data_IF_338967442101
#
_entry.id   IF_338967442101
#
_cell.length_a   1.000
_cell.length_b   1.000
_cell.length_c   1.000
_cell.angle_alpha   90.00
_cell.angle_beta   90.00
_cell.angle_gamma   90.00
#
_symmetry.space_group_name_H-M   'P 1'
#
loop_
_entity.id
_entity.type
_entity.pdbx_description
1 polymer ?
#
# COMPACT_ATOMS: atom_id res chain seq x y z
N UNK A 1 -9.14 18.42 15.07
CA UNK A 1 -7.87 18.54 14.30
C UNK A 1 -6.73 18.63 15.63
N UNK A 2 -5.83 18.09 15.24
CA UNK A 2 -4.56 17.89 16.59
C UNK A 2 -3.04 17.55 15.60
N UNK A 3 -2.31 16.99 16.54
CA UNK A 3 -1.15 15.70 16.18
C UNK A 3 -1.83 14.54 15.93
N UNK A 4 -1.41 13.65 14.63
CA UNK A 4 -2.09 12.21 14.58
C UNK A 4 -1.75 11.21 15.67
N UNK A 5 -0.89 11.21 15.97
CA UNK A 5 -0.34 10.47 17.06
C UNK A 5 -1.23 10.64 18.34
N UNK A 6 -1.50 11.55 18.70
CA UNK A 6 -2.52 12.14 19.67
C UNK A 6 -3.87 12.15 19.64
N UNK A 7 -4.73 11.55 18.29
CA UNK A 7 -5.22 11.56 18.14
C UNK A 7 -6.03 9.92 17.17
N UNK A 8 -4.82 9.49 17.02
CA UNK A 8 -4.83 8.21 16.79
C UNK A 8 -5.20 7.35 18.01
N UNK A 9 -4.25 8.00 18.71
CA UNK A 9 -4.23 7.12 20.81
C UNK A 9 -5.38 7.14 20.95
N UNK A 10 -6.13 8.03 20.32
CA UNK A 10 -8.05 8.05 20.93
C UNK A 10 -9.17 7.21 20.58
N UNK A 11 -8.58 6.15 19.66
CA UNK A 11 -9.43 5.47 18.79
C UNK A 11 -8.84 4.20 19.41
N UNK A 12 -9.89 3.14 19.47
CA UNK A 12 -9.48 1.72 19.81
C UNK A 12 -8.95 0.78 18.79
N UNK A 13 -8.14 -0.14 19.11
CA UNK A 13 -7.50 -1.00 17.87
C UNK A 13 -8.98 -1.62 16.98
N UNK A 14 -8.06 -1.65 15.77
CA UNK A 14 -9.11 -2.30 14.89
C UNK A 14 -10.59 -1.18 14.48
N UNK A 15 -10.06 -0.23 14.61
CA UNK A 15 -11.35 0.38 14.43
C UNK A 15 -11.56 0.78 12.94
N UNK A 16 -10.50 0.96 11.89
CA UNK A 16 -10.93 1.67 10.64
C UNK A 16 -10.28 0.18 9.29
N UNK A 17 -11.12 0.40 8.38
CA UNK A 17 -10.87 -0.33 7.29
C UNK A 17 -9.67 -0.17 6.12
N UNK A 18 -9.12 1.19 6.58
CA UNK A 18 -7.90 1.62 5.30
C UNK A 18 -7.49 2.34 5.70
N UNK A 19 -6.34 2.61 5.25
CA UNK A 19 -5.52 4.39 5.75
C UNK A 19 -5.13 4.88 3.78
N UNK A 20 -6.02 6.13 4.11
CA UNK A 20 -5.39 6.60 2.73
C UNK A 20 -4.49 7.94 2.97
N UNK A 21 -3.20 8.21 2.77
CA UNK A 21 -2.73 9.31 3.44
C UNK A 21 -1.81 10.02 2.60
N UNK A 22 -2.06 11.12 2.45
CA UNK A 22 -0.39 12.59 2.03
C UNK A 22 -0.17 12.86 3.44
N UNK A 23 0.98 12.44 3.48
CA UNK A 23 1.89 12.63 4.85
C UNK A 23 2.94 13.67 4.47
N UNK A 24 3.72 14.26 5.15
CA UNK A 24 4.72 15.00 5.54
C UNK A 24 6.02 14.18 4.04
N UNK A 25 6.18 14.68 3.41
CA UNK A 25 7.54 14.26 2.63
C UNK A 25 9.34 14.52 2.87
N UNK A 26 9.25 15.41 3.98
CA UNK A 26 10.06 15.74 4.13
C UNK A 26 11.01 16.02 3.75
N UNK A 27 10.34 16.64 2.42
CA UNK A 27 11.34 18.21 1.67
C UNK A 27 11.41 19.41 1.91
N UNK A 28 11.27 19.62 3.07
CA UNK A 28 11.61 21.00 3.65
C UNK A 28 10.71 22.17 3.30
N UNK A 29 9.46 21.98 2.93
CA UNK A 29 9.28 22.66 2.22
C UNK A 29 7.91 23.85 2.97
N UNK A 30 8.04 22.75 4.47
CA UNK A 30 7.49 24.30 5.25
C UNK A 30 7.88 23.62 6.52
N UNK A 31 7.49 24.47 7.75
CA UNK A 31 8.26 24.49 9.29
C UNK A 31 7.82 22.97 9.96
N UNK A 32 6.53 21.82 9.29
CA UNK A 32 6.35 20.98 9.49
C UNK A 32 6.83 19.41 8.64
N UNK A 33 7.39 19.98 7.72
CA UNK A 33 7.96 18.95 6.15
C UNK A 33 9.31 18.44 6.57
N UNK A 34 9.83 18.04 8.12
CA UNK A 34 11.20 18.18 8.22
C UNK A 34 11.95 16.64 7.99
N UNK A 35 10.45 15.60 7.90
CA UNK A 35 11.08 14.25 7.35
C UNK A 35 9.71 12.98 7.35
N UNK A 36 9.89 12.74 7.03
CA UNK A 36 8.81 11.36 6.55
C UNK A 36 8.28 10.69 7.66
N UNK A 37 7.24 10.71 8.24
CA UNK A 37 6.78 9.81 9.43
C UNK A 37 7.10 8.97 9.80
N UNK A 38 7.69 8.85 11.36
CA UNK A 38 8.37 8.11 12.11
C UNK A 38 7.26 6.89 12.33
N UNK A 39 8.63 5.52 12.69
CA UNK A 39 7.94 4.48 12.77
C UNK A 39 6.47 4.70 14.11
N UNK A 40 6.51 5.42 14.97
CA UNK A 40 5.67 5.23 15.88
C UNK A 40 4.01 6.09 15.17
N UNK A 41 4.72 6.98 14.67
CA UNK A 41 3.37 7.39 14.02
C UNK A 41 2.67 6.16 12.87
N UNK A 42 3.17 5.47 12.43
CA UNK A 42 2.72 3.89 11.64
C UNK A 42 2.46 3.26 12.44
N UNK A 43 2.91 2.77 13.82
CA UNK A 43 2.45 1.91 14.68
C UNK A 43 1.26 2.60 15.37
N UNK A 44 1.21 3.30 15.77
CA UNK A 44 -0.54 3.85 15.69
C UNK A 44 -1.38 4.00 14.38
N UNK A 45 -1.66 4.25 13.47
CA UNK A 45 -2.15 3.54 12.39
C UNK A 45 -2.00 2.33 12.12
N UNK A 46 -1.10 1.35 12.45
CA UNK A 46 -1.08 -0.24 12.36
C UNK A 46 -2.05 -0.60 13.56
N UNK A 47 -2.18 0.05 14.60
CA UNK A 47 -3.05 -0.61 15.94
C UNK A 47 -4.60 -0.38 15.37
N UNK A 48 -4.98 0.84 15.09
CA UNK A 48 -6.13 1.08 14.98
C UNK A 48 -6.59 0.75 13.66
N UNK A 49 -6.28 0.16 12.49
CA UNK A 49 -6.19 -0.75 11.50
C UNK A 49 -6.86 -1.97 11.48
N UNK A 50 -8.23 -2.35 10.98
CA UNK A 50 -8.85 -3.82 11.02
C UNK A 50 -7.35 -4.74 10.55
N UNK A 51 -7.40 -6.00 10.93
CA UNK A 51 -6.53 -6.61 10.10
C UNK A 51 -6.80 -7.40 8.87
N UNK A 52 -5.93 -7.38 8.04
CA UNK A 52 -6.05 -7.08 6.88
C UNK A 52 -6.54 -6.22 5.80
N UNK A 53 -6.42 -4.71 6.43
CA UNK A 53 -7.10 -3.56 6.14
C UNK A 53 -5.28 -3.25 5.42
N UNK A 54 -5.54 -2.24 4.15
CA UNK A 54 -4.39 -1.41 3.23
C UNK A 54 -4.22 -0.37 3.84
N UNK A 55 -3.19 0.14 3.85
CA UNK A 55 -2.29 0.84 4.09
C UNK A 55 -2.10 1.64 2.86
N UNK A 56 -2.57 3.16 2.36
CA UNK A 56 -1.61 3.55 1.08
C UNK A 56 -1.43 5.19 1.33
N UNK A 57 -0.22 5.22 1.28
CA UNK A 57 0.79 6.19 1.66
C UNK A 57 1.56 7.07 0.61
N UNK A 58 1.02 8.56 0.32
CA UNK A 58 1.84 8.81 -0.71
C UNK A 58 3.31 9.59 -0.22
N UNK A 59 4.42 9.29 -1.12
CA UNK A 59 5.76 10.58 -1.40
C UNK A 59 6.11 10.30 -2.34
N UNK A 60 7.32 11.36 -2.05
CA UNK A 60 8.32 11.93 -2.90
C UNK A 60 9.48 10.62 -3.34
N UNK A 61 9.04 10.98 -4.61
CA UNK A 61 10.65 9.51 -5.55
C UNK A 61 11.54 9.81 -4.42
N UNK A 62 12.04 10.90 -3.77
CA UNK A 62 13.71 10.60 -2.90
C UNK A 62 13.57 10.16 -1.98
N UNK A 63 12.55 10.09 -1.11
CA UNK A 63 12.28 9.62 0.07
C UNK A 63 11.47 8.51 0.67
N UNK A 64 10.72 8.10 -0.74
CA UNK A 64 9.99 6.94 -1.14
C UNK A 64 10.29 5.43 0.19
N UNK A 65 11.79 5.31 0.12
CA UNK A 65 12.78 4.36 0.59
C UNK A 65 12.39 4.58 1.65
N UNK A 66 12.41 6.12 2.45
CA UNK A 66 12.62 5.72 4.25
C UNK A 66 11.22 5.66 4.66
N UNK A 67 10.22 6.07 4.10
CA UNK A 67 8.70 5.64 4.22
C UNK A 67 8.60 4.47 4.11
N UNK A 68 8.76 3.63 3.27
CA UNK A 68 8.42 2.31 3.19
C UNK A 68 9.00 1.00 4.06
N UNK A 69 10.30 1.52 4.41
CA UNK A 69 11.00 0.98 5.52
C UNK A 69 10.20 1.44 6.89
N UNK A 70 9.90 2.75 7.00
CA UNK A 70 9.02 3.24 8.44
C UNK A 70 7.86 2.36 8.33
N UNK A 71 7.24 1.99 7.46
CA UNK A 71 5.84 1.38 7.35
C UNK A 71 5.84 0.02 8.03
N UNK A 72 7.20 -0.82 6.96
CA UNK A 72 7.52 -2.21 7.17
C UNK A 72 7.60 -2.45 9.10
N UNK A 73 8.49 -1.42 9.30
CA UNK A 73 9.42 -1.68 10.52
C UNK A 73 8.06 -1.30 11.71
N UNK A 74 7.01 -0.84 11.60
CA UNK A 74 5.94 -0.36 11.81
C UNK A 74 4.61 -1.73 12.19
N UNK A 75 5.51 -2.94 11.27
CA UNK A 75 4.82 -4.26 11.18
C UNK A 75 3.86 -4.57 10.00
N UNK A 76 3.06 -3.91 8.88
CA UNK A 76 3.09 -3.83 7.66
C UNK A 76 3.90 -4.64 6.97
N UNK A 77 3.11 -5.40 6.22
CA UNK A 77 3.60 -6.16 5.03
C UNK A 77 3.73 -5.22 3.62
N UNK A 78 4.66 -5.06 3.34
CA UNK A 78 4.89 -4.27 1.59
C UNK A 78 4.00 -5.13 0.61
N UNK A 79 3.30 -4.41 0.03
CA UNK A 79 2.61 -5.72 -1.24
C UNK A 79 3.00 -4.95 -2.53
N UNK A 80 2.68 -3.69 -2.92
CA UNK A 80 2.99 -3.08 -3.96
C UNK A 80 3.66 -1.78 -4.05
N UNK A 81 3.77 -1.18 -4.71
CA UNK A 81 4.11 0.48 -4.92
C UNK A 81 2.55 0.91 -6.32
N UNK A 82 1.95 1.75 -5.99
CA UNK A 82 1.32 2.50 -7.09
C UNK A 82 2.25 3.80 -7.56
N UNK A 83 2.00 4.27 -8.71
CA UNK A 83 2.56 5.31 -9.58
C UNK A 83 1.08 6.21 -9.83
N UNK A 84 1.08 7.23 -9.02
CA UNK A 84 0.54 8.48 -9.65
C UNK A 84 0.99 9.67 -10.45
N UNK A 85 0.71 8.97 -11.85
CA UNK A 85 1.31 9.50 -13.17
C UNK A 85 0.81 11.24 -12.73
N UNK A 86 2.24 12.27 -13.12
CA UNK A 86 1.35 13.41 -13.41
C UNK A 86 2.42 13.80 -14.52
N UNK A 87 1.57 14.86 -15.35
CA UNK A 87 2.83 15.94 -16.36
C UNK A 87 2.95 17.18 -15.90
N UNK A 88 2.09 17.79 -15.15
CA UNK A 88 1.93 18.96 -14.83
C UNK A 88 3.00 19.52 -13.14
N UNK A 89 3.77 18.43 -13.05
CA UNK A 89 5.10 18.78 -12.46
C UNK A 89 6.10 19.53 -12.67
N UNK A 90 6.90 20.39 -11.66
CA UNK A 90 7.72 21.73 -12.32
C UNK A 90 9.07 21.23 -12.67
N UNK A 91 9.76 21.22 -13.64
CA UNK A 91 11.13 20.92 -13.99
C UNK A 91 11.98 21.36 -13.01
N UNK A 92 12.75 21.00 -12.37
CA UNK A 92 13.64 21.05 -11.80
C UNK A 92 15.22 21.40 -12.12
N UNK A 93 15.53 22.38 -11.63
CA UNK A 93 17.39 22.66 -12.24
C UNK A 93 17.70 22.02 -12.08
N UNK A 94 18.38 21.25 -12.92
CA UNK A 94 19.74 19.93 -13.53
C UNK A 94 19.21 19.04 -13.06
N UNK A 95 17.69 18.63 -12.80
CA UNK A 95 17.40 17.39 -12.83
C UNK A 95 16.35 16.78 -13.17
N UNK A 96 15.94 15.49 -13.55
CA UNK A 96 14.65 14.82 -14.09
C UNK A 96 13.26 15.72 -13.88
N UNK A 97 12.47 16.44 -14.90
CA UNK A 97 11.30 16.79 -13.90
C UNK A 97 10.33 14.94 -13.57
N UNK A 98 9.97 15.26 -12.64
CA UNK A 98 9.05 14.49 -11.65
C UNK A 98 8.13 14.27 -12.63
N UNK A 99 7.53 12.92 -12.83
CA UNK A 99 7.07 12.44 -13.62
C UNK A 99 5.47 11.58 -12.78
N UNK A 100 5.81 11.32 -11.18
CA UNK A 100 5.17 10.17 -10.85
C UNK A 100 5.20 10.79 -9.72
N UNK A 101 4.39 10.34 -8.44
CA UNK A 101 4.49 10.37 -6.93
C UNK A 101 4.23 8.62 -6.68
N UNK A 102 5.09 8.38 -5.89
CA UNK A 102 5.16 7.17 -5.55
C UNK A 102 3.90 6.65 -4.49
N UNK A 103 3.31 5.70 -3.95
CA UNK A 103 2.35 5.27 -3.01
C UNK A 103 2.67 3.99 -2.55
N UNK A 104 3.31 4.17 -1.62
CA UNK A 104 3.36 3.02 -0.61
C UNK A 104 1.99 1.71 -0.32
N UNK A 105 1.74 1.08 -1.18
CA UNK A 105 0.99 -0.26 -1.15
C UNK A 105 0.87 -1.21 0.47
N UNK A 106 0.21 -1.06 1.69
CA UNK A 106 1.27 -1.79 2.58
C UNK A 106 -0.13 -2.96 3.11
N UNK A 107 -0.23 -3.83 3.64
CA UNK A 107 -1.32 -4.37 4.66
C UNK A 107 -1.00 -4.66 5.98
N UNK A 108 -1.91 -4.46 6.91
CA UNK A 108 -1.54 -5.33 8.10
C UNK A 108 -2.00 -6.82 8.10
N UNK A 109 -1.02 -7.67 8.63
CA UNK A 109 -0.84 -8.76 8.66
C UNK A 109 -2.62 -9.66 8.95
N UNK A 110 -3.05 -10.21 8.50
CA UNK A 110 -4.05 -11.30 9.35
C UNK A 110 -3.90 -12.89 9.25
N UNK A 111 -4.59 -13.52 10.04
CA UNK A 111 -4.75 -14.82 9.84
C UNK A 111 -5.65 -15.49 8.93
N UNK A 112 -5.45 -16.94 8.53
CA UNK A 112 -6.28 -17.78 7.83
C UNK A 112 -6.92 -17.63 6.68
N UNK A 113 -7.82 -17.48 5.92
CA UNK A 113 -8.18 -16.83 4.37
C UNK A 113 -8.27 -16.06 4.20
N UNK A 114 -8.01 -14.81 3.26
CA UNK A 114 -8.51 -13.79 2.78
C UNK A 114 -9.74 -13.68 2.87
N UNK A 115 -11.15 -14.87 2.73
CA UNK A 115 -12.45 -14.90 2.70
C UNK A 115 -12.89 -14.90 4.35
N UNK A 116 -12.23 -15.64 5.02
CA UNK A 116 -12.53 -15.54 6.50
C UNK A 116 -12.06 -13.89 7.13
N UNK A 117 -11.11 -13.11 6.61
CA UNK A 117 -10.88 -11.87 7.12
C UNK A 117 -11.65 -10.90 6.94
N UNK A 118 -12.59 -10.95 5.22
CA UNK A 118 -12.91 -10.10 4.84
C UNK A 118 -14.19 -10.67 5.70
N UNK A 119 -14.85 -12.01 5.97
CA UNK A 119 -15.81 -12.07 6.68
C UNK A 119 -16.43 -11.10 7.87
N UNK A 120 -15.16 -11.66 8.27
CA UNK A 120 -15.08 -10.88 9.91
C UNK A 120 -15.03 -9.53 9.90
N UNK A 121 -13.81 -9.11 9.42
CA UNK A 121 -13.79 -7.00 9.45
C UNK A 121 -13.36 -6.50 8.33
N UNK A 122 -14.47 -6.98 7.46
CA UNK A 122 -15.29 -6.48 6.16
C UNK A 122 -14.12 -5.52 5.28
N UNK A 123 -13.04 -5.89 4.99
CA UNK A 123 -11.83 -5.36 4.74
C UNK A 123 -10.77 -6.81 4.34
N UNK A 124 -9.42 -5.89 3.44
CA UNK A 124 -8.51 -6.98 2.99
C UNK A 124 -8.71 -7.04 1.16
N UNK A 125 -9.44 -6.86 0.84
CA UNK A 125 -9.76 -7.12 -0.35
C UNK A 125 -9.89 -5.45 -1.49
N UNK A 126 -8.92 -6.08 -2.73
CA UNK A 126 -9.18 -4.42 -3.47
C UNK A 126 -10.46 -5.10 -4.54
N UNK A 127 -10.93 -4.76 -5.01
CA UNK A 127 -11.97 -4.82 -6.13
C UNK A 127 -11.46 -4.58 -7.22
N UNK A 128 -10.71 -5.56 -8.07
CA UNK A 128 -10.08 -5.64 -9.37
C UNK A 128 -10.85 -5.51 -10.37
N UNK A 129 -12.06 -5.60 -10.32
CA UNK A 129 -12.94 -5.79 -11.17
C UNK A 129 -13.20 -4.56 -11.59
N UNK A 130 -14.20 -3.49 -11.22
CA UNK A 130 -14.46 -2.29 -11.55
C UNK A 130 -13.21 -1.26 -11.55
N UNK A 131 -11.94 -1.27 -11.21
CA UNK A 131 -11.19 -0.71 -11.47
C UNK A 131 -9.81 -1.34 -12.66
N UNK A 132 -10.20 -2.05 -13.42
CA UNK A 132 -9.69 -2.93 -14.40
C UNK A 132 -9.63 -1.84 -15.80
N UNK A 133 -8.76 -1.32 -16.39
CA UNK A 133 -8.82 -1.47 -17.95
C UNK A 133 -8.84 -2.08 -18.28
N UNK A 134 -9.81 -1.92 -19.73
CA UNK A 134 -10.28 -3.03 -20.68
C UNK A 134 -8.87 -3.00 -21.57
N UNK A 135 -8.85 -3.82 -22.01
CA UNK A 135 -7.53 -4.87 -22.46
C UNK A 135 -8.54 -4.29 -23.87
N UNK A 136 -7.21 -3.33 -24.94
CA UNK A 136 -8.21 -3.58 -26.35
C UNK A 136 -6.77 -4.00 -27.55
N UNK A 137 -7.24 -5.25 -28.44
CA UNK A 137 -6.82 -5.68 -29.00
C UNK A 137 -6.41 -7.64 -28.23
N UNK A 138 -5.85 -8.02 -28.79
CA UNK A 138 -5.13 -9.23 -28.51
C UNK A 138 -4.48 -9.65 -27.00
N UNK A 139 -4.57 -10.21 -26.01
CA UNK A 139 -4.09 -10.00 -25.33
C UNK A 139 -2.51 -10.42 -25.69
N UNK A 140 -1.45 -10.15 -24.59
CA UNK A 140 -0.01 -10.73 -24.73
C UNK A 140 -0.35 -12.64 -24.92
N UNK A 141 0.53 -13.16 -25.58
CA UNK A 141 0.75 -14.11 -25.75
C UNK A 141 1.18 -14.82 -24.56
N UNK A 142 0.58 -15.95 -23.67
CA UNK A 142 0.89 -16.35 -22.36
C UNK A 142 -0.10 -15.50 -21.21
N UNK A 143 -1.39 -15.11 -22.01
CA UNK A 143 -1.85 -14.62 -21.20
C UNK A 143 -2.72 -15.82 -21.01
N UNK A 144 -3.79 -16.45 -20.04
CA UNK A 144 -4.39 -17.62 -19.97
C UNK A 144 -5.57 -17.01 -20.07
N UNK A 145 -6.69 -17.41 -20.74
CA UNK A 145 -7.84 -17.13 -21.17
C UNK A 145 -8.71 -17.32 -19.28
N UNK A 146 -9.59 -16.77 -18.97
CA UNK A 146 -10.19 -17.03 -17.73
C UNK A 146 -10.41 -18.21 -17.47
N UNK A 147 -10.27 -18.92 -16.17
CA UNK A 147 -10.30 -20.39 -15.25
C UNK A 147 -9.22 -21.07 -16.18
N UNK A 148 -8.22 -20.77 -16.62
CA UNK A 148 -6.98 -21.26 -16.56
C UNK A 148 -6.38 -20.88 -15.19
N UNK A 149 -5.87 -22.12 -14.58
CA UNK A 149 -4.94 -22.23 -13.14
C UNK A 149 -3.77 -20.93 -13.25
N UNK A 150 -3.86 -19.91 -12.57
CA UNK A 150 -3.17 -18.76 -12.58
C UNK A 150 -1.51 -19.17 -12.61
N UNK A 151 -0.59 -19.03 -13.00
CA UNK A 151 0.97 -19.38 -12.75
C UNK A 151 1.34 -18.00 -12.20
N UNK A 152 1.23 -17.98 -10.95
CA UNK A 152 2.39 -16.69 -9.84
C UNK A 152 3.52 -17.17 -10.49
N UNK A 153 4.08 -16.21 -11.00
CA UNK A 153 5.41 -15.56 -11.00
C UNK A 153 6.58 -16.06 -10.53
N UNK A 154 6.99 -16.55 -10.83
CA UNK A 154 8.78 -17.50 -9.45
C UNK A 154 8.00 -18.98 -9.38
N UNK A 155 7.12 -19.62 -9.33
CA UNK A 155 6.63 -20.75 -8.64
C UNK A 155 7.11 -21.97 -10.14
N UNK A 156 7.52 -22.74 -9.80
CA UNK A 156 7.53 -24.28 -10.37
C UNK A 156 5.95 -24.99 -10.70
N UNK A 157 5.68 -25.21 -11.36
CA UNK A 157 3.68 -25.42 -11.55
C UNK A 157 3.32 -26.38 -10.03
N UNK A 158 3.64 -26.17 -9.02
CA UNK A 158 2.81 -27.46 -7.59
C UNK A 158 2.65 -26.01 -7.08
N UNK A 159 1.80 -24.92 -7.48
CA UNK A 159 1.15 -23.77 -6.75
C UNK A 159 -0.19 -24.48 -6.21
N UNK A 160 0.08 -24.56 -5.00
CA UNK A 160 -1.20 -24.87 -4.03
C UNK A 160 -0.45 -22.98 -3.30
N UNK A 161 -2.21 -22.63 -3.52
CA UNK A 161 -2.71 -20.92 -3.16
C UNK A 161 -1.53 -20.70 -2.19
N UNK A 162 -1.12 -19.67 -3.28
CA UNK A 162 0.09 -18.22 -2.71
C UNK A 162 -0.39 -16.77 -2.11
N UNK A 163 -1.75 -16.96 -1.92
CA UNK A 163 -1.73 -15.44 -1.22
C UNK A 163 -1.99 -15.97 0.29
N UNK A 164 -2.05 -17.17 0.33
CA UNK A 164 -1.99 -17.60 2.26
C UNK A 164 -0.58 -17.47 2.78
N UNK A 165 0.30 -17.57 1.83
CA UNK A 165 1.77 -17.88 2.37
C UNK A 165 2.53 -16.02 2.99
N UNK A 166 1.80 -15.21 2.31
CA UNK A 166 2.14 -13.96 2.34
C UNK A 166 1.51 -13.18 3.83
N UNK A 167 0.17 -13.57 3.63
CA UNK A 167 -0.71 -13.27 5.00
C UNK A 167 -0.41 -14.25 6.36
N UNK A 168 0.44 -14.78 7.23
CA UNK A 168 0.77 -15.30 7.51
C UNK A 168 2.75 -15.11 8.10
N UNK A 169 2.51 -14.06 8.67
CA UNK A 169 3.99 -13.90 9.25
C UNK A 169 3.63 -13.22 10.51
#
# INVERSE_FOLDING_TARGET
TGDCKEVLSSYEENTFHACITDPPYGMGMDHWDHSVPTVDIWREVYRTLSPGAFCLAFCSPELYHRLAVNVEDAGFIIKDQIMWMTTTKMPKHNRLKPAHEPIVVAQKPYTGSLQSNFDEWGCGIIDTTTTRVPWEGKPPTGWVKGGAKRRTFGRDGNTKGTGAEYGTV
#
